data_IF_160770285140
#
_entry.id   IF_160770285140
#
_cell.length_a   1.000
_cell.length_b   1.000
_cell.length_c   1.000
_cell.angle_alpha   90.00
_cell.angle_beta   90.00
_cell.angle_gamma   90.00
#
_symmetry.space_group_name_H-M   'P 1'
#
loop_
_entity.id
_entity.type
_entity.pdbx_description
1 polymer ?
#
# COMPACT_ATOMS: atom_id res chain seq x y z
N UNK A 1 -20.01 -4.53 -0.94
CA UNK A 1 -19.12 -3.48 -1.35
C UNK A 1 -17.51 -3.76 -1.06
N UNK A 2 -17.26 -4.54 -0.92
CA UNK A 2 -15.86 -5.04 -1.01
C UNK A 2 -15.38 -4.58 -2.36
N UNK A 3 -15.68 -4.68 -3.30
CA UNK A 3 -14.93 -4.21 -4.66
C UNK A 3 -14.56 -2.89 -4.78
N UNK A 4 -15.28 -1.44 -4.13
CA UNK A 4 -15.31 -0.23 -4.48
C UNK A 4 -13.81 -0.05 -3.24
N UNK A 5 -14.00 -0.70 -1.63
CA UNK A 5 -12.96 -0.22 -1.10
C UNK A 5 -11.30 -0.80 -1.73
N UNK A 6 -11.82 -2.14 -2.85
CA UNK A 6 -9.87 -2.61 -3.17
C UNK A 6 -9.83 -1.56 -4.42
N UNK A 7 -10.15 -0.48 -5.27
CA UNK A 7 -9.73 0.08 -5.81
C UNK A 7 -9.27 1.34 -5.15
N UNK A 8 -9.30 1.92 -4.28
CA UNK A 8 -9.24 3.15 -3.49
C UNK A 8 -7.64 2.64 -2.80
N UNK A 9 -7.67 1.54 -1.75
CA UNK A 9 -6.11 0.96 -1.85
C UNK A 9 -5.13 0.77 -2.72
N UNK A 10 -5.62 -0.32 -4.10
CA UNK A 10 -4.80 -0.14 -4.96
C UNK A 10 -4.22 1.04 -5.70
N UNK A 11 -4.84 2.05 -6.02
CA UNK A 11 -4.58 3.31 -6.22
C UNK A 11 -3.74 3.96 -5.29
N UNK A 12 -3.74 3.92 -4.09
CA UNK A 12 -2.57 4.50 -3.15
C UNK A 12 -1.72 3.94 -3.42
N UNK A 13 -1.69 2.58 -3.45
CA UNK A 13 -0.25 1.87 -3.51
C UNK A 13 0.22 1.86 -5.10
N UNK A 14 -0.36 2.07 -5.84
CA UNK A 14 -0.13 2.76 -7.55
C UNK A 14 0.61 3.94 -7.52
N UNK A 15 -0.28 4.92 -6.51
CA UNK A 15 0.26 6.32 -6.64
C UNK A 15 1.73 6.68 -5.69
N UNK A 16 1.94 5.50 -5.03
CA UNK A 16 3.28 5.45 -3.81
C UNK A 16 4.19 5.34 -4.72
N UNK A 17 3.63 3.71 -5.95
CA UNK A 17 4.68 3.59 -6.28
C UNK A 17 5.50 4.54 -7.40
N UNK A 18 4.50 5.13 -8.24
CA UNK A 18 4.81 6.20 -9.54
C UNK A 18 5.51 7.40 -8.55
N UNK A 19 4.89 7.56 -7.07
CA UNK A 19 6.35 8.65 -6.79
C UNK A 19 7.28 8.28 -6.76
N UNK A 20 7.71 7.31 -6.18
CA UNK A 20 9.12 6.39 -5.55
C UNK A 20 9.58 6.47 -6.86
N UNK A 21 9.17 5.69 -8.07
CA UNK A 21 9.41 5.87 -9.35
C UNK A 21 10.10 6.82 -9.78
N UNK A 22 9.65 8.61 -9.41
CA UNK A 22 10.24 9.50 -9.95
C UNK A 22 11.13 10.68 -8.82
N UNK A 23 10.69 10.32 -7.58
CA UNK A 23 11.40 10.80 -6.75
C UNK A 23 12.95 10.30 -6.21
N UNK A 24 13.05 8.88 -6.64
CA UNK A 24 14.20 8.30 -6.29
C UNK A 24 15.34 8.46 -7.64
N UNK A 25 14.65 8.73 -8.76
CA UNK A 25 16.22 9.13 -9.60
C UNK A 25 16.60 10.58 -9.49
N UNK A 26 15.39 11.35 -8.92
CA UNK A 26 15.48 12.67 -9.08
C UNK A 26 16.31 13.26 -7.57
N UNK A 27 16.47 12.01 -6.54
CA UNK A 27 17.02 12.34 -5.47
C UNK A 27 18.80 12.07 -5.85
N UNK A 28 18.60 10.93 -6.67
CA UNK A 28 20.06 10.65 -6.71
C UNK A 28 20.93 11.65 -8.04
N UNK A 29 19.89 12.36 -8.94
CA UNK A 29 20.93 13.24 -9.70
C UNK A 29 20.87 14.83 -8.66
N UNK A 30 20.82 14.69 -7.31
CA UNK A 30 20.34 15.65 -6.64
C UNK A 30 21.26 15.60 -5.45
N UNK A 31 21.81 14.12 -5.52
CA UNK A 31 23.22 13.84 -3.87
C UNK A 31 24.76 14.02 -4.78
N UNK A 32 24.29 13.81 -6.54
CA UNK A 32 25.62 14.17 -7.17
C UNK A 32 26.06 15.54 -7.72
N UNK A 33 25.01 16.57 -7.22
CA UNK A 33 24.68 18.24 -6.54
C UNK A 33 25.50 18.97 -5.39
N UNK A 34 24.98 17.74 -4.73
CA UNK A 34 25.49 18.22 -2.99
C UNK A 34 26.92 17.38 -2.75
N UNK A 35 27.43 16.25 -3.24
CA UNK A 35 28.46 15.78 -3.13
C UNK A 35 29.31 16.29 -4.17
N UNK A 36 29.63 17.96 -3.77
CA UNK A 36 30.57 19.42 -4.52
C UNK A 36 31.46 18.83 -2.93
N UNK A 37 32.30 18.09 -3.64
CA UNK A 37 34.33 18.03 -3.32
C UNK A 37 34.48 20.07 -3.34
N UNK A 38 34.82 20.40 -2.36
CA UNK A 38 35.69 21.89 -2.81
C UNK A 38 36.52 21.16 -3.28
N UNK A 39 37.06 22.98 -4.62
CA UNK A 39 38.36 22.18 -5.42
C UNK A 39 39.66 21.92 -4.54
N UNK A 40 40.05 21.33 -4.59
CA UNK A 40 41.28 20.82 -3.79
C UNK A 40 42.26 21.76 -4.50
N UNK A 41 42.35 23.23 -4.69
CA UNK A 41 43.61 24.14 -5.36
C UNK A 41 44.19 24.44 -4.12
N UNK A 42 45.15 23.73 -3.78
CA UNK A 42 46.14 23.69 -3.30
C UNK A 42 47.00 24.92 -4.05
N UNK A 43 47.26 25.97 -3.09
CA UNK A 43 48.61 27.25 -2.73
C UNK A 43 49.67 27.03 -4.59
N UNK A 44 49.04 27.04 -5.33
CA UNK A 44 49.90 27.23 -6.43
C UNK A 44 50.79 28.58 -7.24
N UNK A 45 51.02 29.47 -6.49
CA UNK A 45 51.68 30.78 -7.15
C UNK A 45 50.90 31.22 -7.87
N UNK A 46 50.64 32.56 -7.68
CA UNK A 46 50.54 33.58 -8.12
C UNK A 46 50.22 34.81 -7.55
N UNK A 47 51.23 35.75 -6.82
CA UNK A 47 51.08 37.14 -5.85
C UNK A 47 49.78 38.28 -7.35
N UNK A 48 49.54 38.99 -6.49
CA UNK A 48 48.64 39.97 -6.82
C UNK A 48 47.19 39.43 -7.70
N UNK A 49 46.64 39.38 -7.12
CA UNK A 49 44.62 39.60 -7.45
C UNK A 49 43.94 38.52 -6.57
N UNK A 50 44.09 38.49 -4.93
CA UNK A 50 42.92 37.79 -4.24
C UNK A 50 41.58 38.50 -4.17
N UNK A 51 41.27 39.96 -4.97
CA UNK A 51 39.69 40.57 -4.72
C UNK A 51 39.23 40.09 -5.77
N UNK A 52 39.79 39.16 -7.21
CA UNK A 52 39.33 38.84 -8.43
C UNK A 52 39.21 37.61 -8.07
N UNK A 53 39.99 36.21 -7.51
CA UNK A 53 39.49 35.29 -7.27
C UNK A 53 38.46 34.90 -6.21
N UNK A 54 38.16 36.11 -5.29
CA UNK A 54 37.14 35.76 -4.15
C UNK A 54 35.92 36.36 -4.76
N UNK A 55 35.76 37.60 -5.83
CA UNK A 55 34.59 37.90 -7.08
C UNK A 55 34.35 36.77 -7.60
N UNK A 56 34.90 35.92 -8.57
CA UNK A 56 34.32 34.82 -9.11
C UNK A 56 34.32 33.52 -8.39
N UNK A 57 35.02 33.25 -6.93
CA UNK A 57 34.63 31.90 -6.18
C UNK A 57 32.94 32.59 -6.08
N UNK A 58 33.09 33.76 -5.19
CA UNK A 58 31.66 34.17 -5.10
C UNK A 58 30.78 34.16 -6.15
N UNK A 59 30.92 34.65 -6.81
CA UNK A 59 29.56 34.37 -7.93
C UNK A 59 29.19 32.87 -8.74
N UNK A 60 30.33 32.01 -8.46
CA UNK A 60 30.16 30.56 -8.53
C UNK A 60 28.90 29.74 -7.74
N UNK A 61 29.49 30.23 -6.25
CA UNK A 61 29.04 30.07 -5.05
C UNK A 61 27.55 30.67 -5.37
N UNK A 62 27.34 31.82 -5.95
CA UNK A 62 25.95 32.56 -5.82
C UNK A 62 25.19 31.43 -6.92
N UNK A 63 25.98 31.65 -8.11
CA UNK A 63 25.18 30.60 -9.40
C UNK A 63 24.50 28.98 -9.11
N UNK A 64 25.44 28.74 -8.40
CA UNK A 64 25.64 26.97 -8.10
C UNK A 64 24.40 26.46 -6.80
N UNK A 65 24.09 28.19 -5.76
CA UNK A 65 23.02 27.97 -4.75
C UNK A 65 21.71 28.14 -5.40
N UNK A 66 21.90 29.23 -6.84
CA UNK A 66 20.54 29.14 -7.79
C UNK A 66 20.34 28.18 -8.15
N UNK A 67 21.18 27.22 -8.72
CA UNK A 67 20.79 26.02 -9.13
C UNK A 67 20.38 24.92 -8.18
N UNK A 68 20.53 24.86 -7.24
CA UNK A 68 20.33 23.57 -5.94
C UNK A 68 19.08 24.47 -5.06
N UNK A 69 18.85 25.76 -4.87
CA UNK A 69 17.52 26.80 -4.57
C UNK A 69 16.67 26.17 -5.81
N UNK A 70 17.13 25.90 -6.87
CA UNK A 70 15.92 26.05 -8.16
C UNK A 70 14.93 25.28 -8.05
N UNK A 71 14.17 25.02 -9.60
CA UNK A 71 12.55 24.36 -9.22
C UNK A 71 13.18 23.04 -9.10
N UNK A 72 14.26 21.88 -9.20
CA UNK A 72 15.18 20.80 -8.79
C UNK A 72 14.85 20.76 -6.94
N UNK A 73 15.30 21.87 -6.67
CA UNK A 73 15.40 21.39 -4.72
C UNK A 73 14.06 21.62 -4.27
N UNK A 74 12.87 22.27 -4.64
CA UNK A 74 11.67 22.46 -4.60
C UNK A 74 10.82 21.34 -4.52
N UNK A 75 11.22 20.77 -6.16
CA UNK A 75 10.56 19.58 -6.87
C UNK A 75 10.64 18.08 -5.45
N UNK A 76 12.29 18.04 -4.98
CA UNK A 76 12.62 16.85 -4.09
C UNK A 76 11.62 17.16 -2.69
N UNK A 77 11.67 18.36 -2.33
CA UNK A 77 11.16 18.60 -1.06
C UNK A 77 9.98 18.20 -1.09
N UNK A 78 8.86 18.69 -2.26
CA UNK A 78 7.56 18.45 -2.40
C UNK A 78 7.44 16.99 -2.40
N UNK A 79 8.08 16.25 -3.09
CA UNK A 79 7.86 15.09 -3.85
C UNK A 79 8.40 14.30 -2.27
N UNK A 80 9.30 14.43 -1.48
CA UNK A 80 9.57 13.90 -0.25
C UNK A 80 8.60 14.06 0.68
N UNK A 81 8.02 15.15 1.17
CA UNK A 81 7.05 15.79 1.77
C UNK A 81 5.34 14.97 1.21
N UNK A 82 5.29 14.75 0.29
CA UNK A 82 4.06 14.31 -0.73
C UNK A 82 4.32 12.54 -0.17
N UNK A 83 5.35 12.11 0.00
CA UNK A 83 5.57 10.68 -0.33
C UNK A 83 5.92 10.46 1.33
N UNK A 84 6.18 11.17 2.10
CA UNK A 84 5.92 10.96 3.92
C UNK A 84 4.61 11.38 4.37
N UNK A 85 3.52 11.83 3.39
CA UNK A 85 2.54 12.39 4.00
C UNK A 85 1.33 11.29 3.76
N UNK A 86 1.31 10.51 2.24
CA UNK A 86 1.07 9.40 1.58
C UNK A 86 1.55 8.38 2.82
N UNK A 87 2.39 7.94 2.88
CA UNK A 87 2.91 6.50 3.94
C UNK A 87 2.07 6.89 5.38
N UNK A 88 2.01 7.99 5.61
CA UNK A 88 1.23 8.23 7.05
C UNK A 88 0.04 7.76 7.18
N UNK A 89 -0.79 8.15 5.92
CA UNK A 89 -1.97 8.54 5.82
C UNK A 89 -2.00 6.76 5.98
N UNK A 90 -1.33 6.28 4.83
CA UNK A 90 -1.42 4.58 4.86
C UNK A 90 -1.24 4.04 6.08
N UNK A 91 -0.66 3.98 6.63
CA UNK A 91 -0.03 3.49 8.42
C UNK A 91 -1.06 3.69 8.57
N UNK A 92 -1.59 5.26 9.10
CA UNK A 92 -3.14 5.29 9.62
C UNK A 92 -4.68 4.11 9.07
N UNK A 93 -4.39 3.68 8.13
CA UNK A 93 -5.47 3.04 7.34
C UNK A 93 -5.11 1.51 7.40
N UNK A 94 -4.09 1.00 8.14
CA UNK A 94 -3.98 -0.34 7.99
C UNK A 94 -4.96 -0.74 9.72
N UNK A 95 -6.31 -0.77 9.54
CA UNK A 95 -7.28 -1.47 10.02
C UNK A 95 -7.76 -2.05 9.11
N UNK A 96 -7.82 -3.69 9.12
CA UNK A 96 -8.39 -5.15 8.89
C UNK A 96 -7.10 -6.19 8.02
N UNK A 97 -7.31 -7.14 8.71
CA UNK A 97 -6.25 -8.06 8.53
C UNK A 97 -6.26 -8.39 6.79
N UNK A 98 -5.46 -8.69 6.16
CA UNK A 98 -5.50 -9.27 4.61
C UNK A 98 -5.98 -10.12 4.76
N UNK A 99 -7.35 -10.60 4.31
CA UNK A 99 -8.24 -11.42 4.65
C UNK A 99 -7.91 -13.18 3.83
N UNK A 100 -7.75 -13.80 5.07
CA UNK A 100 -8.49 -15.27 5.33
C UNK A 100 -9.50 -15.43 5.66
N UNK A 101 -10.56 -15.77 5.12
CA UNK A 101 -11.85 -15.70 5.33
C UNK A 101 -12.02 -17.03 6.50
N UNK A 102 -11.95 -15.96 7.52
CA UNK A 102 -11.91 -17.05 8.67
C UNK A 102 -13.57 -17.32 9.95
N UNK A 103 -14.24 -18.32 9.09
CA UNK A 103 -15.38 -18.18 9.77
C UNK A 103 -15.21 -17.75 11.15
N UNK A 104 -14.40 -18.81 12.19
CA UNK A 104 -14.45 -18.72 13.40
C UNK A 104 -14.11 -17.12 14.29
N UNK A 105 -13.26 -16.31 13.62
CA UNK A 105 -13.04 -14.99 13.85
C UNK A 105 -14.58 -13.94 13.74
N UNK A 106 -14.81 -14.21 12.55
CA UNK A 106 -16.24 -13.36 12.04
C UNK A 106 -17.27 -13.80 13.32
N UNK A 107 -17.67 -15.05 13.41
CA UNK A 107 -18.53 -14.95 14.37
C UNK A 107 -18.12 -14.57 16.06
N UNK A 108 -16.83 -14.52 15.80
CA UNK A 108 -15.72 -14.07 17.73
C UNK A 108 -16.17 -15.44 18.28
N UNK A 109 -15.60 -16.62 17.85
CA UNK A 109 -15.93 -17.58 18.16
C UNK A 109 -14.66 -18.50 18.69
N UNK A 110 -14.09 -19.85 19.34
CA UNK A 110 -13.05 -20.49 19.11
C UNK A 110 -13.04 -21.32 18.29
N UNK A 111 -12.34 -21.51 17.83
CA UNK A 111 -11.83 -22.86 16.66
C UNK A 111 -12.22 -24.36 17.24
N UNK A 112 -13.19 -24.91 16.76
CA UNK A 112 -13.77 -25.67 17.48
C UNK A 112 -14.85 -26.38 17.96
N UNK A 113 -15.63 -24.87 18.28
CA UNK A 113 -17.12 -24.49 18.97
C UNK A 113 -17.92 -25.61 18.70
N UNK A 114 -18.59 -25.79 19.51
CA UNK A 114 -20.23 -26.80 19.41
C UNK A 114 -21.39 -26.03 18.40
N UNK A 115 -21.59 -26.97 17.89
CA UNK A 115 -22.89 -25.98 17.12
C UNK A 115 -24.10 -25.34 17.78
N UNK A 116 -23.92 -25.51 19.05
CA UNK A 116 -25.02 -24.56 19.48
C UNK A 116 -24.38 -23.32 19.80
N UNK A 117 -23.19 -23.22 20.03
CA UNK A 117 -22.15 -22.37 20.19
C UNK A 117 -22.57 -21.17 18.75
N UNK A 118 -21.98 -21.73 17.39
CA UNK A 118 -22.25 -20.87 16.65
C UNK A 118 -23.37 -20.31 16.29
N UNK A 119 -24.55 -21.27 16.81
CA UNK A 119 -25.92 -20.60 16.97
C UNK A 119 -26.22 -19.72 17.45
N UNK A 120 -25.81 -19.28 18.10
CA UNK A 120 -25.81 -18.47 19.46
C UNK A 120 -25.20 -17.01 19.06
N UNK A 121 -24.01 -17.66 18.30
CA UNK A 121 -22.82 -16.17 18.10
C UNK A 121 -23.29 -15.81 17.08
N UNK A 122 -24.08 -16.17 15.92
CA UNK A 122 -24.66 -16.44 14.60
C UNK A 122 -25.96 -14.92 14.74
N UNK A 123 -26.65 -15.32 15.90
CA UNK A 123 -27.95 -14.53 16.33
C UNK A 123 -27.38 -13.55 17.13
N UNK A 124 -26.78 -13.48 17.73
CA UNK A 124 -25.87 -12.33 18.71
C UNK A 124 -25.47 -11.39 17.52
N UNK A 125 -24.19 -11.94 16.43
CA UNK A 125 -23.75 -10.86 15.18
C UNK A 125 -24.99 -10.50 14.51
N UNK A 126 -26.22 -11.17 14.16
CA UNK A 126 -27.13 -10.72 13.23
C UNK A 126 -27.59 -9.69 13.68
N UNK A 127 -28.48 -9.54 14.99
CA UNK A 127 -29.10 -8.47 15.24
C UNK A 127 -28.34 -7.26 15.67
N UNK A 128 -27.12 -7.27 16.00
CA UNK A 128 -25.53 -6.03 15.96
C UNK A 128 -25.74 -5.83 14.25
N UNK A 129 -25.43 -6.18 13.28
CA UNK A 129 -25.44 -5.91 12.12
C UNK A 129 -26.72 -5.96 11.28
N UNK A 130 -27.84 -6.05 11.89
CA UNK A 130 -29.03 -6.38 11.12
C UNK A 130 -29.39 -4.63 9.94
N UNK A 131 -29.86 -5.04 8.82
CA UNK A 131 -30.27 -3.52 7.64
C UNK A 131 -30.79 -2.70 8.40
N UNK A 132 -32.08 -3.43 9.33
CA UNK A 132 -32.86 -2.41 10.08
C UNK A 132 -32.23 -1.77 11.03
N UNK A 133 -31.80 -2.15 11.88
CA UNK A 133 -30.78 -1.03 12.83
C UNK A 133 -30.16 0.08 12.31
N UNK A 134 -29.26 -0.82 11.10
CA UNK A 134 -28.20 0.38 10.91
C UNK A 134 -28.79 0.88 9.67
N UNK A 135 -29.53 1.47 9.01
CA UNK A 135 -30.25 1.64 8.17
C UNK A 135 -28.76 2.90 7.42
N UNK A 136 -28.23 2.57 5.96
CA UNK A 136 -27.35 3.22 4.99
C UNK A 136 -25.97 3.01 5.86
N UNK A 137 -25.64 1.93 6.84
CA UNK A 137 -24.08 2.05 6.60
C UNK A 137 -23.84 0.80 5.96
N UNK A 138 -22.68 1.15 4.99
CA UNK A 138 -22.40 -0.02 4.31
C UNK A 138 -21.49 -1.21 4.89
N UNK A 139 -20.53 -0.78 5.77
CA UNK A 139 -19.67 -1.62 6.50
C UNK A 139 -20.60 -2.59 7.16
N UNK A 140 -21.73 -2.35 8.18
CA UNK A 140 -22.74 -2.87 8.73
C UNK A 140 -23.37 -4.40 7.88
N UNK A 141 -23.57 -3.83 6.55
CA UNK A 141 -24.10 -4.63 5.70
C UNK A 141 -23.24 -5.64 4.88
N UNK A 142 -21.72 -5.67 4.46
CA UNK A 142 -20.53 -6.07 4.63
C UNK A 142 -20.49 -7.04 5.43
N UNK A 143 -20.31 -6.59 6.67
CA UNK A 143 -20.07 -7.64 7.86
C UNK A 143 -21.34 -8.67 8.19
N UNK A 144 -22.44 -8.45 7.72
CA UNK A 144 -23.57 -8.98 7.88
C UNK A 144 -23.68 -10.14 6.94
N UNK A 145 -23.27 -9.88 5.73
CA UNK A 145 -22.75 -11.06 4.53
C UNK A 145 -22.06 -12.13 5.10
N UNK A 146 -20.84 -11.22 5.73
CA UNK A 146 -19.57 -12.03 5.98
C UNK A 146 -20.16 -13.30 7.28
N UNK A 147 -20.96 -12.68 8.43
CA UNK A 147 -21.34 -13.58 9.15
C UNK A 147 -22.46 -14.58 8.30
N UNK A 148 -23.12 -14.10 7.78
CA UNK A 148 -23.99 -15.24 6.89
C UNK A 148 -23.54 -16.16 6.50
N UNK A 149 -22.25 -16.18 5.66
CA UNK A 149 -21.55 -17.19 5.14
C UNK A 149 -20.73 -17.68 6.25
N UNK A 150 -20.28 -17.07 7.34
CA UNK A 150 -19.13 -18.07 7.89
C UNK A 150 -20.04 -19.03 8.95
N UNK A 151 -21.35 -18.23 9.26
CA UNK A 151 -22.56 -19.21 9.98
C UNK A 151 -22.80 -20.99 8.76
N UNK A 152 -23.19 -20.48 7.81
CA UNK A 152 -23.54 -21.28 6.55
C UNK A 152 -22.38 -22.33 6.61
N UNK A 153 -20.62 -21.93 6.38
CA UNK A 153 -19.30 -22.66 6.33
C UNK A 153 -19.64 -23.69 7.59
N UNK A 154 -20.01 -23.26 8.63
CA UNK A 154 -19.60 -23.66 10.20
C UNK A 154 -21.17 -25.11 10.11
N UNK A 155 -21.87 -24.90 9.63
CA UNK A 155 -23.28 -25.36 9.52
C UNK A 155 -23.60 -26.94 8.22
N UNK A 156 -22.86 -26.69 7.59
CA UNK A 156 -22.70 -27.76 6.74
C UNK A 156 -21.57 -28.61 6.72
N UNK A 157 -21.16 -29.53 6.99
CA UNK A 157 -20.42 -30.33 7.17
C UNK A 157 -19.30 -30.76 6.21
N UNK A 158 -19.63 -30.94 5.06
CA UNK A 158 -18.93 -30.94 3.85
C UNK A 158 -18.21 -29.73 3.59
N UNK A 159 -18.79 -27.98 4.06
CA UNK A 159 -18.06 -27.05 3.65
C UNK A 159 -17.35 -26.71 5.06
N UNK A 160 -17.41 -27.11 6.14
CA UNK A 160 -16.61 -27.44 7.39
C UNK A 160 -15.52 -28.08 6.98
N UNK A 161 -15.05 -28.99 6.42
CA UNK A 161 -14.31 -30.07 6.04
C UNK A 161 -13.42 -29.22 5.52
N UNK A 162 -13.83 -28.82 4.00
CA UNK A 162 -13.25 -27.81 2.62
C UNK A 162 -12.46 -27.19 3.37
N UNK A 163 -13.36 -26.45 4.48
CA UNK A 163 -12.46 -25.10 4.92
C UNK A 163 -11.18 -25.51 6.02
N UNK A 164 -11.03 -26.68 6.56
CA UNK A 164 -10.61 -27.13 7.29
C UNK A 164 -9.36 -27.72 6.99
N UNK A 165 -9.72 -28.11 5.42
CA UNK A 165 -8.31 -28.83 4.75
C UNK A 165 -7.88 -27.84 3.48
N UNK A 166 -8.50 -26.57 3.33
CA UNK A 166 -7.96 -25.57 1.93
C UNK A 166 -7.80 -24.31 2.44
N UNK A 167 -8.70 -23.83 3.76
CA UNK A 167 -8.62 -22.55 4.09
C UNK A 167 -9.88 -21.86 3.66
N UNK A 168 -10.24 -22.68 2.32
CA UNK A 168 -11.67 -22.09 1.66
C UNK A 168 -12.68 -22.91 1.86
N UNK A 169 -14.06 -22.05 1.99
CA UNK A 169 -15.21 -23.13 1.96
C UNK A 169 -15.66 -23.51 0.83
N UNK A 170 -15.45 -23.28 -0.36
CA UNK A 170 -16.08 -23.64 -1.66
C UNK A 170 -14.97 -24.58 -2.43
N UNK A 171 -13.68 -25.18 -1.17
CA UNK A 171 -13.15 -26.59 -1.80
C UNK A 171 -11.90 -25.72 -1.95
N UNK A 172 -10.89 -26.67 -3.18
CA UNK A 172 -9.83 -26.66 -3.98
C UNK A 172 -10.13 -26.21 -4.79
N UNK A 173 -10.02 -24.48 -4.76
CA UNK A 173 -9.73 -23.59 -6.03
C UNK A 173 -8.23 -23.91 -6.80
N UNK A 174 -8.23 -25.06 -7.35
CA UNK A 174 -7.18 -24.81 -8.35
C UNK A 174 -6.93 -23.91 -9.19
N UNK A 175 -5.94 -23.21 -9.10
CA UNK A 175 -5.64 -21.82 -9.63
C UNK A 175 -5.52 -22.30 -11.18
N UNK A 176 -6.40 -22.33 -12.18
CA UNK A 176 -5.99 -23.10 -13.16
C UNK A 176 -6.21 -21.46 -13.81
N UNK A 177 -4.59 -21.12 -13.37
CA UNK A 177 -3.79 -20.33 -14.26
C UNK A 177 -3.50 -20.92 -15.97
N UNK A 178 -4.75 -21.14 -16.51
CA UNK A 178 -4.76 -21.17 -18.27
C UNK A 178 -4.01 -20.17 -18.99
N UNK A 179 -2.67 -20.28 -19.11
CA UNK A 179 -1.64 -19.96 -19.82
C UNK A 179 -2.10 -19.91 -21.16
N UNK A 180 -2.58 -18.50 -22.00
CA UNK A 180 -3.78 -17.92 -22.52
C UNK A 180 -2.86 -18.36 -23.64
N UNK A 181 -2.69 -19.29 -24.52
CA UNK A 181 -1.96 -20.18 -25.77
C UNK A 181 -2.48 -19.21 -26.84
N UNK A 182 -2.13 -17.99 -27.68
CA UNK A 182 -2.60 -17.46 -28.61
C UNK A 182 -2.80 -18.60 -29.65
N UNK A 183 -3.73 -18.25 -30.55
CA UNK A 183 -4.29 -19.12 -31.28
C UNK A 183 -3.66 -19.84 -32.59
N UNK A 184 -2.40 -18.92 -32.60
CA UNK A 184 -1.08 -19.15 -33.93
C UNK A 184 -0.21 -20.36 -33.51
N UNK A 185 -0.64 -20.66 -32.10
CA UNK A 185 0.41 -21.80 -31.52
C UNK A 185 0.22 -23.12 -31.29
N UNK A 186 -1.15 -23.08 -31.51
CA UNK A 186 -2.31 -24.16 -31.68
C UNK A 186 -2.39 -25.20 -32.50
N UNK A 187 -2.14 -24.56 -33.83
CA UNK A 187 -2.51 -24.66 -35.10
C UNK A 187 -1.21 -25.36 -35.96
N UNK A 188 -0.72 -26.40 -35.35
CA UNK A 188 0.71 -26.94 -36.11
C UNK A 188 -0.05 -28.81 -36.64
#
# INVERSE_FOLDING_TARGET
MAFEVFDDVAFYWFLLAALVFFVVPMSNSFYSVCNFRAPADWTRGMGSCKAKLANVDAKRLKETRQNIFGWRGIGFVVGWGSLIYLATSFAAMQGEEMFTFNPYRILAIEEGATPSEIKKAYRKMSVLYHPDKNPGNTTAQDLFIKVAKAHEVLTDEATRENYEKYGNPDGYHGTSVTIGFPSWLTNQ
#
